data_IF_926733571027
#
_entry.id   IF_926733571027
#
_cell.length_a   1.000
_cell.length_b   1.000
_cell.length_c   1.000
_cell.angle_alpha   90.00
_cell.angle_beta   90.00
_cell.angle_gamma   90.00
#
_symmetry.space_group_name_H-M   'P 1'
#
loop_
_entity.id
_entity.type
_entity.pdbx_description
1 polymer ?
#
# COMPACT_ATOMS: atom_id res chain seq x y z
N UNK A 1 -9.03 1.38 -18.89
CA UNK A 1 -7.86 2.45 -19.55
C UNK A 1 -7.86 3.76 -19.42
N UNK A 2 -9.60 4.22 -18.85
CA UNK A 2 -9.75 5.55 -18.58
C UNK A 2 -8.41 5.95 -17.31
N UNK A 3 -8.31 5.49 -16.30
CA UNK A 3 -7.71 6.25 -14.83
C UNK A 3 -5.94 6.19 -15.52
N UNK A 4 -5.43 4.93 -16.37
CA UNK A 4 -3.86 5.11 -16.82
C UNK A 4 -3.92 6.80 -17.70
N UNK A 5 -5.07 6.85 -18.37
CA UNK A 5 -4.91 7.70 -19.65
C UNK A 5 -4.82 9.45 -18.77
N UNK A 6 -5.85 9.26 -17.31
CA UNK A 6 -5.86 10.47 -16.53
C UNK A 6 -4.85 10.66 -16.04
N UNK A 7 -3.88 9.39 -15.58
CA UNK A 7 -2.69 9.66 -14.79
C UNK A 7 -1.57 9.64 -16.06
N UNK A 8 -1.42 9.94 -17.10
CA UNK A 8 -0.49 10.53 -18.41
C UNK A 8 -0.18 11.82 -17.42
N UNK A 9 0.96 12.19 -17.52
CA UNK A 9 2.29 13.54 -17.19
C UNK A 9 2.31 13.49 -15.40
N UNK A 10 0.95 12.41 -14.43
CA UNK A 10 1.36 13.11 -12.82
C UNK A 10 2.27 12.23 -12.51
N UNK A 11 3.39 11.29 -13.01
CA UNK A 11 3.98 10.63 -12.82
C UNK A 11 5.00 10.43 -13.84
N UNK A 12 6.78 10.71 -13.53
CA UNK A 12 7.10 10.37 -14.64
C UNK A 12 7.70 8.65 -14.85
N UNK A 13 7.65 8.01 -13.82
CA UNK A 13 8.11 6.65 -14.64
C UNK A 13 5.97 5.88 -13.77
N UNK A 14 5.98 4.92 -15.22
CA UNK A 14 4.82 4.08 -15.17
C UNK A 14 5.12 2.56 -15.44
N UNK A 15 4.93 1.97 -14.13
CA UNK A 15 5.16 0.40 -14.86
C UNK A 15 4.33 -0.67 -15.01
N UNK A 16 3.83 -1.20 -16.34
CA UNK A 16 2.75 -2.26 -16.01
C UNK A 16 3.53 -3.67 -15.54
N UNK A 17 3.14 -4.18 -14.88
CA UNK A 17 3.40 -4.97 -13.75
C UNK A 17 1.69 -5.85 -13.12
N UNK A 18 2.33 -6.94 -12.90
CA UNK A 18 1.16 -7.32 -11.64
C UNK A 18 1.81 -7.21 -10.36
N UNK A 19 0.54 -6.78 -9.71
CA UNK A 19 1.29 -5.90 -8.43
C UNK A 19 1.29 -7.44 -7.28
N UNK A 20 1.14 -8.55 -7.27
CA UNK A 20 1.60 -9.86 -6.93
C UNK A 20 2.83 -10.06 -7.09
N UNK A 21 3.58 -9.52 -7.81
CA UNK A 21 5.28 -9.64 -8.23
C UNK A 21 5.53 -8.45 -9.07
N UNK A 22 5.98 -7.80 -8.08
CA UNK A 22 6.46 -6.30 -8.91
C UNK A 22 7.99 -6.37 -9.08
N UNK A 23 8.53 -6.02 -10.51
CA UNK A 23 9.91 -6.08 -10.84
C UNK A 23 10.55 -4.95 -10.24
N UNK A 24 10.21 -5.29 -9.20
CA UNK A 24 11.45 -4.56 -8.29
C UNK A 24 12.18 -5.47 -7.36
N UNK A 25 13.80 -5.08 -6.82
CA UNK A 25 14.58 -6.07 -6.22
C UNK A 25 13.87 -6.00 -4.67
N UNK A 26 14.62 -7.18 -3.72
CA UNK A 26 14.20 -7.19 -2.22
C UNK A 26 14.59 -6.01 -2.04
N UNK A 27 13.86 -5.48 -0.60
CA UNK A 27 14.36 -4.37 -0.02
C UNK A 27 14.89 -2.79 -0.97
N UNK A 28 14.43 -2.81 -1.76
CA UNK A 28 14.57 -1.41 -2.67
C UNK A 28 13.93 -0.58 -2.13
N UNK A 29 12.31 -0.43 -1.82
CA UNK A 29 11.24 0.37 -1.64
C UNK A 29 11.50 1.31 -0.06
N UNK A 30 11.68 2.33 -0.08
CA UNK A 30 11.33 2.78 1.26
C UNK A 30 10.13 3.24 1.81
N UNK A 31 9.12 3.53 0.60
CA UNK A 31 7.53 3.95 0.98
C UNK A 31 6.65 2.86 -0.02
N UNK A 32 5.47 2.50 0.10
CA UNK A 32 4.81 2.32 -0.58
C UNK A 32 3.48 2.85 -0.11
N UNK A 33 2.78 3.08 -1.39
CA UNK A 33 1.45 4.32 -0.83
C UNK A 33 0.51 3.14 -1.85
N UNK A 34 -0.22 2.36 -0.88
CA UNK A 34 -1.89 1.18 -1.77
C UNK A 34 -2.83 2.22 -1.44
N UNK A 35 -3.15 2.27 -2.58
CA UNK A 35 -4.29 3.52 -2.15
C UNK A 35 -5.45 2.65 -2.96
N UNK A 36 -6.74 2.17 -2.71
CA UNK A 36 -7.33 1.67 -3.32
C UNK A 36 -7.36 0.38 -3.85
N UNK A 37 -6.32 -0.52 -3.53
CA UNK A 37 -5.60 -1.91 -4.29
C UNK A 37 -5.61 -2.69 -3.23
N UNK A 38 -5.90 -3.96 -3.78
CA UNK A 38 -5.42 -5.24 -3.50
C UNK A 38 -4.45 -5.27 -2.75
N UNK A 39 -4.32 -5.94 -1.53
CA UNK A 39 -2.99 -6.28 -0.70
C UNK A 39 -2.53 -7.80 -1.02
N UNK A 40 -1.00 -7.31 -1.09
CA UNK A 40 -0.42 -8.36 -1.81
C UNK A 40 0.90 -8.76 -0.05
N UNK A 41 0.59 -9.81 0.48
CA UNK A 41 1.21 -8.99 1.68
C UNK A 41 2.70 -9.40 1.85
N UNK A 42 2.91 -10.85 1.51
CA UNK A 42 3.92 -11.33 1.16
C UNK A 42 4.83 -10.41 -0.11
N UNK A 43 4.33 -10.15 -0.90
CA UNK A 43 4.99 -8.52 -2.17
C UNK A 43 5.58 -7.56 -1.67
N UNK A 44 4.44 -7.01 -0.61
CA UNK A 44 4.90 -5.85 -0.11
C UNK A 44 6.02 -5.85 0.74
N UNK A 45 6.13 -6.93 1.45
CA UNK A 45 7.19 -6.66 2.91
C UNK A 45 8.01 -7.31 2.04
N UNK A 46 8.20 -7.97 0.49
CA UNK A 46 9.65 -8.13 0.53
C UNK A 46 10.32 -7.68 -0.29
N UNK A 47 9.71 -6.22 -1.15
CA UNK A 47 10.18 -4.93 -1.61
C UNK A 47 9.90 -3.96 -0.84
N UNK A 48 9.67 -3.84 0.27
CA UNK A 48 10.22 -2.81 1.46
C UNK A 48 11.39 -3.30 2.30
N UNK A 49 12.09 -1.90 2.07
CA UNK A 49 13.21 -1.63 2.33
C UNK A 49 12.93 -2.12 4.01
N UNK A 50 14.39 -2.22 5.12
CA UNK A 50 14.56 -2.03 6.32
C UNK A 50 14.12 -0.81 7.03
N UNK A 51 13.10 -0.72 7.65
CA UNK A 51 12.54 0.37 8.21
C UNK A 51 11.57 1.18 6.88
N UNK A 52 11.28 0.64 5.93
CA UNK A 52 10.31 1.28 5.24
C UNK A 52 9.20 0.74 5.82
N UNK A 53 8.30 1.78 5.03
CA UNK A 53 7.13 2.08 5.27
C UNK A 53 5.77 2.31 4.28
N UNK A 54 4.21 1.71 4.99
CA UNK A 54 3.49 0.71 3.62
C UNK A 54 2.60 1.82 4.31
N UNK A 55 2.44 2.93 3.23
CA UNK A 55 0.51 3.81 3.35
C UNK A 55 -0.23 2.90 3.29
N UNK A 56 -1.32 2.86 3.71
CA UNK A 56 -2.77 1.70 3.22
C UNK A 56 -3.94 2.95 3.47
N UNK A 57 -4.00 3.23 2.46
CA UNK A 57 -5.37 4.49 1.96
C UNK A 57 -6.58 3.70 1.34
N UNK A 58 -8.02 4.39 2.07
CA UNK A 58 -8.85 3.36 1.53
C UNK A 58 -9.92 4.89 1.35
N UNK A 59 -10.14 5.73 0.12
CA UNK A 59 -10.41 6.53 -0.39
C UNK A 59 -11.85 6.81 0.11
N UNK A 60 -12.57 5.54 0.53
CA UNK A 60 -13.85 5.50 0.55
C UNK A 60 -14.45 5.38 2.03
N UNK A 61 -12.97 5.28 3.11
CA UNK A 61 -13.05 4.49 4.48
C UNK A 61 -13.88 3.53 4.15
N UNK A 62 -14.45 2.82 5.03
CA UNK A 62 -15.73 1.55 5.25
C UNK A 62 -16.43 1.82 3.85
N UNK A 63 -16.91 2.38 3.56
CA UNK A 63 -17.76 2.40 2.12
C UNK A 63 -17.62 1.44 1.07
N UNK A 64 -15.91 1.96 1.01
CA UNK A 64 -14.93 1.46 -0.36
C UNK A 64 -14.86 -0.11 -0.45
N UNK A 65 -15.49 -0.60 -1.37
CA UNK A 65 -15.13 -2.18 -2.06
C UNK A 65 -13.97 -2.61 -1.34
N UNK A 66 -12.78 -2.11 -1.94
CA UNK A 66 -11.86 -2.63 -0.97
C UNK A 66 -10.96 -2.53 0.04
N UNK A 67 -11.90 -1.34 1.03
CA UNK A 67 -11.90 -1.23 2.26
C UNK A 67 -11.42 -2.55 3.40
N UNK A 68 -9.97 -2.22 3.83
CA UNK A 68 -9.42 -2.89 5.31
C UNK A 68 -8.93 -2.52 6.09
N UNK A 69 -9.44 -2.50 7.17
CA UNK A 69 -8.81 -2.02 8.43
C UNK A 69 -7.88 -2.22 8.68
N UNK A 70 -6.65 -1.14 9.12
CA UNK A 70 -5.43 -1.20 8.99
C UNK A 70 -4.94 -2.57 10.23
N UNK A 71 -5.70 -3.14 11.37
CA UNK A 71 -5.34 -4.33 11.82
C UNK A 71 -5.43 -5.48 11.14
N UNK A 72 -6.57 -5.56 9.92
CA UNK A 72 -6.43 -6.84 9.51
C UNK A 72 -5.27 -6.54 8.54
N UNK A 73 -5.01 -5.24 7.80
CA UNK A 73 -3.34 -5.28 7.14
C UNK A 73 -2.42 -5.71 7.71
N UNK A 74 -2.27 -5.35 9.42
CA UNK A 74 -1.42 -6.03 10.25
C UNK A 74 -1.37 -7.16 10.34
N UNK A 75 -1.93 -7.95 11.02
CA UNK A 75 -2.02 -9.28 10.43
C UNK A 75 -1.65 -10.23 9.77
N UNK A 76 -2.12 -9.45 8.06
CA UNK A 76 -1.92 -10.42 6.71
C UNK A 76 -0.51 -10.18 7.14
N UNK A 77 0.37 -9.11 7.11
CA UNK A 77 1.97 -8.93 7.02
C UNK A 77 2.59 -10.01 7.25
N UNK A 78 4.06 -10.42 6.45
CA UNK A 78 4.63 -11.49 7.33
C UNK A 78 5.30 -10.50 8.67
N UNK A 79 5.79 -10.88 10.13
CA UNK A 79 6.76 -10.68 10.69
C UNK A 79 5.75 -9.54 11.81
N UNK A 80 6.09 -8.52 12.66
CA UNK A 80 5.44 -7.84 13.17
C UNK A 80 5.54 -6.41 12.89
N UNK A 81 4.45 -5.71 12.85
CA UNK A 81 3.83 -4.23 12.37
C UNK A 81 3.24 -3.67 13.29
N UNK A 82 3.53 -2.50 13.27
CA UNK A 82 2.74 -1.70 13.87
C UNK A 82 1.96 -0.56 12.70
N UNK A 83 1.14 -0.23 13.16
CA UNK A 83 0.26 0.69 12.54
C UNK A 83 -0.21 1.89 13.83
N UNK A 84 -0.29 2.86 12.38
CA UNK A 84 -1.06 4.51 12.69
C UNK A 84 -2.08 4.83 12.21
N UNK A 85 -3.63 4.87 12.20
CA UNK A 85 -4.09 4.80 11.64
C UNK A 85 -5.32 6.37 11.94
N UNK A 86 -5.56 6.66 10.99
CA UNK A 86 -6.21 8.18 11.04
C UNK A 86 -7.66 8.44 10.08
N UNK A 87 -9.00 8.92 10.34
CA UNK A 87 -9.54 9.88 9.14
C UNK A 87 -9.12 10.70 8.47
N UNK A 88 -10.13 10.94 6.81
CA UNK A 88 -9.52 12.02 6.65
C UNK A 88 -10.56 12.36 5.38
N UNK A 89 -11.69 13.24 6.03
CA UNK A 89 -12.87 13.20 5.12
C UNK A 89 -13.81 12.63 5.10
N UNK A 90 -14.00 11.82 3.92
CA UNK A 90 -14.71 10.62 3.93
C UNK A 90 -13.93 9.15 3.83
N UNK A 91 -12.27 9.46 3.86
CA UNK A 91 -11.57 8.76 3.79
C UNK A 91 -10.65 8.21 5.26
N UNK A 92 -10.51 6.73 5.02
CA UNK A 92 -9.35 6.58 5.96
C UNK A 92 -7.71 6.43 5.53
N UNK A 93 -6.51 6.48 6.30
CA UNK A 93 -5.35 6.18 5.92
C UNK A 93 -4.55 5.40 7.50
N UNK A 94 -3.78 4.37 6.86
CA UNK A 94 -2.73 4.15 7.92
C UNK A 94 -1.52 4.15 7.38
N UNK A 95 -0.38 4.17 8.52
CA UNK A 95 0.53 4.16 8.50
C UNK A 95 1.21 2.97 9.04
N UNK A 96 2.01 1.93 8.32
CA UNK A 96 2.66 0.45 8.40
C UNK A 96 3.84 0.57 8.76
N UNK A 97 4.45 -0.18 10.12
CA UNK A 97 5.85 -0.14 10.04
C UNK A 97 6.58 -1.54 10.79
N UNK A 98 7.36 -2.12 9.75
CA UNK A 98 8.08 -3.10 10.53
C UNK A 98 8.31 -3.09 11.94
N UNK A 99 8.48 -3.56 12.64
CA UNK A 99 9.02 -3.62 14.01
C UNK A 99 10.34 -4.50 13.77
N UNK A 100 11.16 -3.99 14.25
CA UNK A 100 12.33 -5.01 14.62
C UNK A 100 12.34 -5.72 15.02
#
# INVERSE_FOLDING_TARGET
>A
MRMLQQANGRSSWRVKADASRLPLADASVAVIAAIDMLLFPAETARVLAPGGVLLWINQLGCDGPLYLPAATVVAALPGTWQATESEAGWGSWAVLRRTR
#
